data_IF_307071218420
#
_entry.id   IF_307071218420
#
_cell.length_a   1.000
_cell.length_b   1.000
_cell.length_c   1.000
_cell.angle_alpha   90.00
_cell.angle_beta   90.00
_cell.angle_gamma   90.00
#
_symmetry.space_group_name_H-M   'P 1'
#
loop_
_entity.id
_entity.type
_entity.pdbx_description
1 polymer ?
#
# COMPACT_ATOMS: atom_id res chain seq x y z
N UNK A 1 -10.70 9.79 -7.40
CA UNK A 1 -12.01 9.00 -7.86
C UNK A 1 -12.98 8.99 -6.29
N UNK A 2 -13.95 9.41 -6.89
CA UNK A 2 -15.02 9.91 -5.61
C UNK A 2 -15.36 8.13 -5.30
N UNK A 3 -15.10 7.60 -4.43
CA UNK A 3 -15.37 6.04 -3.75
C UNK A 3 -16.96 6.00 -4.04
N UNK A 4 -17.49 5.45 -4.70
CA UNK A 4 -19.00 4.93 -4.00
C UNK A 4 -19.42 4.62 -2.97
N UNK A 5 -20.45 5.22 -2.08
CA UNK A 5 -20.44 4.79 -0.88
C UNK A 5 -21.35 3.51 -0.78
N UNK A 6 -21.41 3.09 -1.89
CA UNK A 6 -22.21 1.69 -1.70
C UNK A 6 -21.80 0.73 -1.57
N UNK A 7 -22.34 -0.25 -0.62
CA UNK A 7 -21.40 -1.13 -0.22
C UNK A 7 -21.93 -2.06 -0.56
N UNK A 8 -22.14 -2.71 -2.26
CA UNK A 8 -22.61 -3.76 -2.72
C UNK A 8 -21.54 -4.52 -2.81
N UNK A 9 -20.30 -4.45 -2.76
CA UNK A 9 -19.25 -5.77 -3.13
C UNK A 9 -19.04 -6.56 -1.59
N UNK A 10 -19.06 -8.05 -2.36
CA UNK A 10 -19.28 -8.89 -1.43
C UNK A 10 -18.15 -9.80 -1.04
N UNK A 11 -17.13 -10.05 0.51
CA UNK A 11 -16.34 -11.30 0.07
C UNK A 11 -16.96 -12.48 0.69
N UNK A 12 -16.72 -13.37 -0.25
CA UNK A 12 -17.22 -14.61 0.48
C UNK A 12 -15.58 -15.42 0.95
N UNK A 13 -15.86 -16.48 1.68
CA UNK A 13 -14.74 -16.58 2.66
C UNK A 13 -15.07 -17.76 3.11
N UNK A 14 -14.14 -18.69 3.23
CA UNK A 14 -14.07 -20.37 3.88
C UNK A 14 -13.00 -20.36 5.02
N UNK A 15 -13.42 -20.38 6.11
CA UNK A 15 -12.76 -20.87 6.99
C UNK A 15 -13.15 -22.11 7.90
N UNK A 16 -11.78 -22.34 8.48
CA UNK A 16 -12.12 -24.02 9.60
C UNK A 16 -12.97 -23.50 10.75
N UNK A 17 -13.60 -24.41 11.48
CA UNK A 17 -14.43 -24.45 12.09
C UNK A 17 -13.88 -23.83 13.60
N UNK A 18 -12.67 -24.01 13.57
CA UNK A 18 -11.60 -23.83 14.69
C UNK A 18 -11.20 -22.14 15.08
N UNK A 19 -10.82 -21.13 13.00
CA UNK A 19 -10.39 -20.03 13.26
C UNK A 19 -11.79 -19.25 13.25
N UNK A 20 -13.03 -20.06 12.94
CA UNK A 20 -14.16 -19.26 12.98
C UNK A 20 -14.46 -18.97 14.90
N UNK A 21 -14.62 -19.49 15.59
CA UNK A 21 -14.72 -19.71 17.01
C UNK A 21 -13.58 -18.93 17.29
N UNK A 22 -12.38 -18.87 17.06
CA UNK A 22 -11.03 -17.74 17.66
C UNK A 22 -12.02 -16.67 17.49
N UNK A 23 -12.17 -16.12 16.01
CA UNK A 23 -12.58 -14.90 15.51
C UNK A 23 -13.79 -14.67 15.99
N UNK A 24 -14.63 -15.39 16.66
CA UNK A 24 -16.24 -14.90 17.21
C UNK A 24 -15.78 -14.53 18.67
N UNK A 25 -14.84 -15.22 19.47
CA UNK A 25 -14.15 -14.90 20.41
C UNK A 25 -13.19 -13.16 20.32
N UNK A 26 -12.74 -13.52 20.01
CA UNK A 26 -11.72 -12.09 19.58
C UNK A 26 -13.42 -10.53 19.38
N UNK A 27 -13.83 -11.23 18.06
CA UNK A 27 -14.96 -9.90 18.11
C UNK A 27 -15.41 -9.88 19.25
N UNK A 28 -16.01 -10.71 20.36
CA UNK A 28 -16.58 -10.40 21.17
C UNK A 28 -15.97 -9.68 22.35
N UNK A 29 -14.71 -9.71 22.35
CA UNK A 29 -13.27 -9.30 22.92
C UNK A 29 -13.56 -7.65 23.06
N UNK A 30 -13.78 -7.91 21.47
CA UNK A 30 -12.96 -6.16 20.77
C UNK A 30 -14.02 -5.06 20.93
N UNK A 31 -15.65 -5.58 20.91
CA UNK A 31 -17.07 -5.11 21.23
C UNK A 31 -17.77 -4.41 20.11
N UNK A 32 -17.10 -5.34 18.79
CA UNK A 32 -17.42 -5.49 17.60
C UNK A 32 -19.06 -5.73 17.63
N UNK A 33 -19.76 -4.65 17.01
CA UNK A 33 -21.59 -5.07 16.91
C UNK A 33 -21.52 -6.32 16.25
N UNK A 34 -20.96 -6.63 15.20
CA UNK A 34 -21.00 -7.79 14.45
C UNK A 34 -19.92 -8.52 14.21
N UNK A 35 -19.77 -10.17 13.15
CA UNK A 35 -19.07 -10.43 13.04
C UNK A 35 -18.28 -9.89 11.32
N UNK A 36 -19.14 -9.62 10.83
CA UNK A 36 -18.96 -9.26 9.41
C UNK A 36 -18.00 -7.43 9.42
N UNK A 37 -18.27 -7.25 10.60
CA UNK A 37 -17.98 -5.73 10.55
C UNK A 37 -16.71 -5.85 11.57
N UNK A 38 -16.17 -6.68 12.25
CA UNK A 38 -15.24 -7.21 13.24
C UNK A 38 -14.05 -7.49 11.60
N UNK A 39 -15.07 -8.50 11.17
CA UNK A 39 -13.82 -8.84 9.88
C UNK A 39 -13.10 -8.06 8.72
N UNK A 40 -13.95 -6.98 8.19
CA UNK A 40 -14.62 -6.28 7.41
C UNK A 40 -12.95 -5.28 8.07
N UNK A 41 -13.37 -4.40 9.46
CA UNK A 41 -11.85 -4.03 10.51
C UNK A 41 -10.55 -4.53 10.28
N UNK A 42 -10.70 -5.26 10.93
CA UNK A 42 -9.54 -6.10 11.00
C UNK A 42 -8.64 -6.61 9.65
N UNK A 43 -9.66 -6.92 8.39
CA UNK A 43 -8.55 -6.47 7.47
C UNK A 43 -8.05 -5.37 6.47
N UNK A 44 -9.35 -3.95 6.96
CA UNK A 44 -8.94 -3.45 5.97
C UNK A 44 -7.81 -2.45 7.32
N UNK A 45 -7.09 -2.86 8.21
CA UNK A 45 -6.39 -2.32 9.08
C UNK A 45 -5.09 -2.74 8.50
N UNK A 46 -4.96 -4.41 8.41
CA UNK A 46 -4.00 -4.92 8.18
C UNK A 46 -3.31 -4.82 6.80
N UNK A 47 -4.71 -4.49 5.92
CA UNK A 47 -4.24 -4.09 4.54
C UNK A 47 -3.55 -2.79 4.07
N UNK A 48 -4.43 -1.80 4.83
CA UNK A 48 -3.40 -0.07 5.17
C UNK A 48 -2.76 -0.57 5.68
N UNK A 49 -1.61 -1.09 6.79
CA UNK A 49 -0.29 -1.34 6.78
C UNK A 49 0.23 -1.32 5.70
N UNK A 50 -0.13 -2.79 5.37
CA UNK A 50 0.48 -3.57 4.45
C UNK A 50 0.77 -2.39 3.15
N UNK A 51 -0.16 -1.90 2.55
CA UNK A 51 -0.09 -0.91 2.01
C UNK A 51 1.01 0.13 2.03
N UNK A 52 0.43 0.67 3.35
CA UNK A 52 1.57 2.18 3.43
C UNK A 52 3.06 1.66 3.92
N UNK A 53 3.22 0.28 4.66
CA UNK A 53 4.78 -0.09 3.88
C UNK A 53 5.31 -0.19 3.06
N UNK A 54 4.82 -0.60 1.93
CA UNK A 54 5.29 -0.60 0.52
C UNK A 54 4.87 0.31 -0.25
N UNK A 55 4.37 1.31 -0.29
CA UNK A 55 4.03 2.43 -0.74
C UNK A 55 5.05 3.47 0.35
N UNK A 56 5.91 3.43 1.46
CA UNK A 56 6.68 4.26 1.37
C UNK A 56 8.33 4.27 1.04
N UNK A 57 8.03 5.48 0.06
CA UNK A 57 9.29 5.56 -0.46
C UNK A 57 10.56 6.16 0.68
N UNK A 58 10.58 7.11 1.54
CA UNK A 58 11.68 7.29 1.93
C UNK A 58 10.94 6.77 3.17
N UNK A 59 11.65 5.79 3.70
CA UNK A 59 11.51 4.66 5.07
C UNK A 59 12.37 5.08 5.87
N UNK A 60 13.66 5.22 5.69
CA UNK A 60 14.99 5.61 6.42
C UNK A 60 15.66 6.92 6.40
N UNK A 61 16.26 7.30 7.34
CA UNK A 61 17.15 8.70 7.10
C UNK A 61 17.94 8.86 5.63
N UNK A 62 18.74 7.84 6.08
CA UNK A 62 19.02 7.34 4.74
C UNK A 62 18.58 7.69 2.96
N UNK A 63 17.53 6.90 3.29
CA UNK A 63 16.89 7.34 1.99
C UNK A 63 16.44 8.82 1.68
N UNK A 64 16.18 9.53 2.79
CA UNK A 64 15.93 10.94 3.36
C UNK A 64 17.02 11.60 2.58
N UNK A 65 18.17 11.51 3.17
CA UNK A 65 19.69 12.37 2.80
C UNK A 65 19.83 11.68 1.60
N UNK A 66 19.87 10.76 1.05
CA UNK A 66 19.90 10.39 -0.52
C UNK A 66 18.85 10.67 -1.38
N UNK A 67 17.65 10.97 -1.51
CA UNK A 67 16.62 12.00 -2.06
C UNK A 67 16.54 12.86 -1.78
N UNK A 68 17.46 13.96 -0.99
CA UNK A 68 17.56 15.29 -0.52
C UNK A 68 18.82 15.60 -1.34
N UNK A 69 19.86 14.79 -1.40
CA UNK A 69 21.09 14.92 -2.16
C UNK A 69 20.64 14.80 -3.81
N UNK A 70 19.81 13.91 -4.33
CA UNK A 70 19.33 13.72 -5.91
C UNK A 70 18.41 14.61 -5.63
N UNK A 71 17.50 14.91 -5.42
CA UNK A 71 16.75 16.58 -5.96
C UNK A 71 17.11 17.97 -5.60
N UNK A 72 18.20 18.29 -4.73
CA UNK A 72 18.79 19.78 -4.41
C UNK A 72 20.03 19.49 -4.84
N UNK A 73 20.55 18.30 -5.02
CA UNK A 73 22.04 18.11 -5.12
C UNK A 73 22.43 18.48 -7.41
N UNK A 74 23.53 18.73 -7.18
CA UNK A 74 23.74 19.33 -8.96
C UNK A 74 24.23 18.09 -9.57
N UNK A 75 23.65 17.17 -9.01
CA UNK A 75 24.06 15.52 -9.88
C UNK A 75 24.17 15.50 -11.59
N UNK A 76 25.02 15.35 -12.31
CA UNK A 76 24.81 15.76 -13.67
C UNK A 76 24.40 14.17 -13.86
N UNK A 77 23.82 14.20 -14.97
CA UNK A 77 23.66 12.62 -15.66
C UNK A 77 24.67 11.89 -16.05
N UNK A 78 24.79 10.60 -15.70
CA UNK A 78 25.97 9.74 -16.75
C UNK A 78 25.74 9.69 -18.29
N UNK A 79 26.98 9.23 -18.73
CA UNK A 79 26.64 8.99 -20.11
C UNK A 79 25.38 8.06 -21.04
N UNK A 80 25.23 7.09 -20.24
CA UNK A 80 24.53 6.47 -20.31
C UNK A 80 22.87 6.82 -20.38
N UNK A 81 22.63 7.45 -19.46
CA UNK A 81 21.19 8.44 -19.45
C UNK A 81 20.91 9.52 -20.63
N UNK A 82 21.89 10.35 -20.75
CA UNK A 82 22.39 10.83 -21.74
C UNK A 82 22.00 10.65 -23.11
N UNK A 83 22.41 9.24 -23.57
CA UNK A 83 22.33 8.49 -24.65
C UNK A 83 20.77 8.31 -24.73
N UNK A 84 20.29 7.45 -23.85
CA UNK A 84 19.30 6.95 -23.58
C UNK A 84 18.01 8.05 -23.62
N UNK A 85 18.45 9.52 -23.51
CA UNK A 85 17.63 10.55 -23.58
C UNK A 85 18.08 11.34 -25.52
N UNK A 86 18.88 10.74 -25.89
CA UNK A 86 19.25 11.37 -27.09
C UNK A 86 18.22 10.58 -28.19
N UNK A 87 18.32 8.81 -27.71
CA UNK A 87 17.49 7.69 -28.14
C UNK A 87 15.83 7.54 -28.16
N UNK A 88 15.37 8.94 -27.29
CA UNK A 88 13.89 8.63 -26.95
C UNK A 88 13.96 9.55 -27.70
N UNK A 89 14.23 11.08 -27.85
CA UNK A 89 14.20 12.03 -28.59
C UNK A 89 13.95 12.36 -30.16
N UNK A 90 15.15 11.47 -30.86
CA UNK A 90 15.17 10.93 -31.90
C UNK A 90 14.02 10.04 -32.99
N UNK A 91 13.51 9.11 -31.61
CA UNK A 91 11.74 8.49 -32.18
C UNK A 91 10.58 9.03 -32.15
N UNK A 92 10.69 10.40 -31.47
CA UNK A 92 9.60 11.11 -31.55
C UNK A 92 9.61 12.43 -32.70
N UNK A 93 10.78 12.26 -33.56
CA UNK A 93 10.84 13.29 -35.11
C UNK A 93 10.70 12.35 -36.11
#
# INVERSE_FOLDING_TARGET
MEAQLSKDERIELRVSSTDKKIFRRAQKLSGDKSFSSFIVRIVKQQAEEIVAKNDRIIATEKDREVFFDAVFGNTKPNQNLVEAAKRYKSKKS
#
